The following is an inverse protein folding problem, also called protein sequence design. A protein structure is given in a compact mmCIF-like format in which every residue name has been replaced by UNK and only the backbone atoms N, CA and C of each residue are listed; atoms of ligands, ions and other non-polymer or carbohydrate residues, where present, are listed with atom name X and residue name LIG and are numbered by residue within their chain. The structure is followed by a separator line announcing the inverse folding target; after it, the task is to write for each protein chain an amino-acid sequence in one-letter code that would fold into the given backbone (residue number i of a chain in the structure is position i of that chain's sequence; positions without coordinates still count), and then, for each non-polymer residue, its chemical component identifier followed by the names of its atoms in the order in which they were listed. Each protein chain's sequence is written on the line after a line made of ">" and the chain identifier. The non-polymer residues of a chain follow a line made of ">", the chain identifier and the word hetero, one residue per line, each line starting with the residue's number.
data_IF_814741073195
#
_entry.id   IF_814741073195
#
_cell.length_a   1.000
_cell.length_b   1.000
_cell.length_c   1.000
_cell.angle_alpha   90.00
_cell.angle_beta   90.00
_cell.angle_gamma   90.00
#
_symmetry.space_group_name_H-M   'P 1'
#
loop_
_entity.id
_entity.type
_entity.pdbx_description
1 polymer ?
#
# COMPACT_ATOMS: atom_id res chain seq x y z
N UNK A 1 21.27 23.72 -11.63
CA UNK A 1 20.02 22.85 -12.48
C UNK A 1 20.48 21.68 -12.93
N UNK A 2 20.36 20.33 -11.50
CA UNK A 2 20.29 19.08 -12.13
C UNK A 2 18.68 18.76 -12.83
N UNK A 3 18.93 18.91 -14.22
CA UNK A 3 17.83 17.88 -14.85
C UNK A 3 18.22 15.83 -14.63
N UNK A 4 17.35 15.80 -13.42
CA UNK A 4 17.39 14.28 -13.41
C UNK A 4 16.75 13.87 -14.87
N UNK A 5 17.13 13.47 -15.78
CA UNK A 5 16.97 12.51 -17.01
C UNK A 5 15.83 11.33 -16.22
N UNK A 6 15.06 11.49 -16.56
CA UNK A 6 14.03 9.97 -15.91
C UNK A 6 14.55 9.19 -16.23
N UNK A 7 15.83 7.81 -15.19
CA UNK A 7 15.98 6.93 -16.21
C UNK A 7 15.28 5.80 -15.83
N UNK A 8 14.91 5.14 -17.21
CA UNK A 8 14.23 3.95 -18.15
C UNK A 8 15.39 2.69 -17.41
N UNK A 9 15.05 1.80 -17.18
CA UNK A 9 15.23 0.53 -16.47
C UNK A 9 14.13 -0.56 -17.16
N UNK A 10 14.84 -1.65 -17.98
CA UNK A 10 14.56 -2.59 -18.61
C UNK A 10 14.55 -4.22 -17.24
N UNK A 11 14.07 -4.81 -16.38
CA UNK A 11 14.10 -5.70 -15.49
C UNK A 11 13.44 -6.90 -16.13
N UNK A 12 14.34 -8.00 -16.43
CA UNK A 12 13.72 -9.36 -16.45
C UNK A 12 14.92 -10.50 -15.84
N UNK A 13 14.86 -11.57 -15.23
CA UNK A 13 15.41 -12.63 -15.03
C UNK A 13 16.00 -13.15 -16.43
N UNK A 14 15.56 -13.50 -17.62
CA UNK A 14 15.92 -13.55 -18.77
C UNK A 14 16.17 -12.36 -19.73
N UNK A 15 17.26 -11.70 -19.97
CA UNK A 15 17.18 -10.83 -20.54
C UNK A 15 17.77 -11.01 -22.25
N UNK A 16 17.76 -12.25 -22.66
CA UNK A 16 18.01 -13.16 -24.14
C UNK A 16 16.86 -12.78 -24.97
N UNK A 17 15.48 -12.80 -24.25
CA UNK A 17 13.89 -13.00 -25.09
C UNK A 17 13.92 -11.20 -24.99
N UNK A 18 14.15 -10.08 -24.55
CA UNK A 18 14.07 -9.08 -24.03
C UNK A 18 14.37 -8.04 -25.47
N UNK A 19 13.81 -6.82 -26.31
CA UNK A 19 14.16 -6.06 -26.88
C UNK A 19 14.51 -5.05 -26.64
N UNK A 20 14.61 -4.71 -25.40
CA UNK A 20 14.86 -3.25 -24.56
C UNK A 20 16.19 -3.56 -24.18
N UNK A 21 16.90 -2.37 -24.71
CA UNK A 21 18.43 -2.79 -23.97
C UNK A 21 18.87 -1.17 -23.34
N UNK A 22 19.49 -1.23 -21.93
CA UNK A 22 20.01 -2.04 -21.41
C UNK A 22 19.01 -2.71 -20.48
N UNK A 23 18.81 -4.41 -20.47
CA UNK A 23 17.84 -5.28 -20.04
C UNK A 23 19.16 -5.63 -18.18
N UNK A 24 18.58 -5.71 -17.74
CA UNK A 24 19.70 -6.58 -15.92
C UNK A 24 18.12 -7.05 -15.60
N UNK A 25 18.97 -8.19 -14.76
CA UNK A 25 18.00 -8.79 -13.63
C UNK A 25 17.65 -8.12 -12.55
N UNK A 26 16.49 -8.14 -12.38
CA UNK A 26 16.12 -7.56 -10.43
C UNK A 26 17.50 -7.56 -9.73
N UNK A 27 18.00 -8.32 -9.56
CA UNK A 27 19.29 -8.86 -8.81
C UNK A 27 20.21 -7.73 -8.87
N UNK A 28 20.43 -7.22 -9.92
CA UNK A 28 21.42 -5.71 -10.28
C UNK A 28 20.95 -4.75 -9.38
N UNK A 29 19.27 -4.54 -9.07
CA UNK A 29 18.99 -3.31 -8.27
C UNK A 29 19.09 -3.82 -7.13
N UNK A 30 18.06 -4.80 -6.71
CA UNK A 30 17.63 -5.01 -5.45
C UNK A 30 18.98 -5.27 -4.26
N UNK A 31 18.82 -5.13 -2.82
CA UNK A 31 19.43 -4.96 -1.62
C UNK A 31 18.66 -3.08 -1.47
N UNK A 32 19.71 -2.34 -2.26
CA UNK A 32 19.05 -0.62 -1.50
C UNK A 32 19.01 -0.12 -2.52
N UNK A 33 17.65 0.19 -3.26
CA UNK A 33 16.90 0.94 -4.50
C UNK A 33 17.02 2.19 -3.59
N UNK A 34 17.76 2.88 -2.88
CA UNK A 34 16.92 4.42 -2.33
C UNK A 34 17.85 5.20 -3.55
N UNK A 35 19.31 5.08 -4.32
CA UNK A 35 19.55 5.82 -5.48
C UNK A 35 18.41 6.13 -6.41
N UNK A 36 17.39 5.59 -6.69
CA UNK A 36 16.76 5.82 -7.95
C UNK A 36 15.64 6.71 -8.13
N UNK A 37 16.22 7.44 -7.45
CA UNK A 37 14.53 9.43 -7.92
C UNK A 37 14.47 9.46 -9.43
N UNK A 38 13.20 9.89 -9.51
CA UNK A 38 12.72 9.85 -10.79
C UNK A 38 13.00 8.56 -12.19
N UNK A 39 12.79 7.37 -11.61
CA UNK A 39 12.58 6.31 -13.10
C UNK A 39 11.72 5.70 -12.68
N UNK A 40 11.85 5.05 -13.97
CA UNK A 40 10.76 3.98 -13.87
C UNK A 40 11.28 2.18 -14.09
N UNK A 41 10.88 1.52 -13.66
CA UNK A 41 11.12 0.07 -13.72
C UNK A 41 10.83 -0.98 -14.74
N UNK A 42 11.32 -0.77 -16.02
CA UNK A 42 9.56 -2.14 -16.78
C UNK A 42 10.26 -3.08 -16.18
N UNK A 43 9.47 -4.43 -15.91
CA UNK A 43 9.73 -5.21 -15.52
C UNK A 43 8.96 -6.03 -16.62
N UNK A 44 9.78 -6.90 -17.36
CA UNK A 44 8.89 -7.74 -18.76
C UNK A 44 9.26 -9.35 -18.49
N UNK A 45 8.26 -10.08 -18.39
CA UNK A 45 8.48 -11.56 -17.91
C UNK A 45 8.57 -11.91 -17.21
N UNK A 46 9.34 -12.65 -16.04
CA UNK A 46 9.49 -13.24 -15.07
C UNK A 46 10.84 -12.56 -14.32
N UNK A 47 10.99 -11.80 -13.31
CA UNK A 47 11.80 -11.37 -12.35
C UNK A 47 11.68 -11.83 -11.16
N UNK A 48 12.86 -12.49 -10.77
CA UNK A 48 12.72 -13.16 -9.31
C UNK A 48 13.86 -12.44 -8.26
N UNK A 49 13.14 -12.37 -6.98
CA UNK A 49 14.17 -11.76 -5.95
C UNK A 49 14.45 -12.78 -4.77
N UNK A 50 15.41 -13.37 -4.77
CA UNK A 50 16.28 -14.85 -3.84
C UNK A 50 17.00 -13.88 -2.89
N UNK A 51 16.42 -14.38 -1.48
CA UNK A 51 17.84 -13.78 -1.01
C UNK A 51 17.82 -12.56 -0.28
N UNK A 52 16.95 -11.48 -0.33
CA UNK A 52 17.56 -10.10 -0.72
C UNK A 52 15.94 -8.98 -0.31
N UNK A 53 15.30 -8.33 0.36
CA UNK A 53 14.71 -7.42 0.36
C UNK A 53 15.23 -6.30 -0.46
N UNK A 54 13.92 -5.93 -1.45
CA UNK A 54 14.44 -4.81 -1.90
C UNK A 54 13.96 -3.25 -1.11
N UNK A 55 14.74 -2.68 -0.43
CA UNK A 55 14.65 -1.45 0.31
C UNK A 55 14.92 -0.46 -0.68
N UNK A 56 13.64 0.34 -0.35
CA UNK A 56 13.72 1.72 -0.98
C UNK A 56 13.05 3.08 0.17
N UNK A 57 14.53 3.84 0.33
CA UNK A 57 14.13 4.39 1.40
C UNK A 57 14.44 6.08 0.51
N UNK A 58 13.30 7.10 1.23
CA UNK A 58 13.41 8.39 0.90
C UNK A 58 13.67 8.90 -0.19
N UNK A 59 12.94 8.43 -1.42
CA UNK A 59 12.76 8.30 -2.82
C UNK A 59 11.67 9.03 -3.51
N UNK A 60 11.90 9.62 -4.60
CA UNK A 60 10.78 10.10 -5.03
C UNK A 60 10.62 10.00 -6.60
N UNK A 61 9.19 9.92 -7.06
CA UNK A 61 8.97 9.91 -8.89
C UNK A 61 9.40 8.49 -9.05
N UNK A 62 9.29 7.30 -8.60
CA UNK A 62 9.68 5.90 -9.07
C UNK A 62 8.42 5.58 -9.60
N UNK A 63 8.24 4.62 -10.60
CA UNK A 63 7.49 3.94 -11.02
C UNK A 63 8.01 2.71 -11.24
N UNK A 64 7.18 1.41 -10.52
CA UNK A 64 7.71 0.46 -11.27
C UNK A 64 6.16 -0.17 -12.18
N UNK A 65 6.74 -0.62 -12.96
CA UNK A 65 5.79 -0.88 -14.37
C UNK A 65 5.83 -2.23 -15.30
N UNK A 66 4.55 -3.14 -15.16
CA UNK A 66 4.96 -3.94 -16.09
C UNK A 66 4.82 -3.72 -17.45
N UNK A 67 5.31 -4.27 -18.45
CA UNK A 67 5.02 -3.99 -19.94
C UNK A 67 4.06 -4.99 -20.65
N UNK A 68 4.21 -6.41 -19.88
CA UNK A 68 4.14 -7.31 -21.28
C UNK A 68 2.21 -7.54 -20.31
N UNK A 69 1.91 -9.21 -20.79
CA UNK A 69 0.74 -9.44 -20.20
C UNK A 69 1.38 -10.31 -19.17
N UNK A 70 1.13 -8.87 -17.99
CA UNK A 70 0.99 -10.10 -16.17
C UNK A 70 2.78 -10.11 -16.25
N UNK A 71 3.61 -9.12 -16.17
CA UNK A 71 4.78 -9.66 -15.57
C UNK A 71 5.16 -9.82 -14.30
N UNK A 72 5.75 -11.30 -13.73
CA UNK A 72 5.96 -11.90 -12.54
C UNK A 72 7.00 -11.18 -11.62
N UNK A 73 6.76 -10.55 -10.48
CA UNK A 73 7.60 -10.18 -9.68
C UNK A 73 7.40 -11.46 -8.49
N UNK A 74 8.61 -12.55 -8.49
CA UNK A 74 8.74 -13.63 -7.95
C UNK A 74 9.63 -13.86 -6.52
N UNK A 75 8.82 -13.78 -5.44
CA UNK A 75 9.95 -13.79 -4.35
C UNK A 75 9.71 -15.84 -4.23
N UNK A 76 11.28 -15.64 -4.34
CA UNK A 76 11.38 -16.86 -4.37
C UNK A 76 12.37 -17.80 -2.99
N UNK A 77 12.87 -16.64 -2.31
CA UNK A 77 14.05 -16.27 -1.00
C UNK A 77 13.10 -17.70 0.35
N UNK A 78 14.37 -18.87 0.60
CA UNK A 78 13.89 -19.37 1.96
C UNK A 78 13.17 -18.48 3.51
N UNK A 79 14.03 -17.20 3.40
CA UNK A 79 13.57 -16.44 4.30
C UNK A 79 12.97 -15.02 3.38
N UNK A 80 12.07 -14.56 4.51
CA UNK A 80 10.94 -13.47 4.05
C UNK A 80 11.68 -12.15 3.30
N UNK A 81 10.83 -12.46 1.73
CA UNK A 81 11.34 -11.42 0.45
C UNK A 81 10.42 -10.72 0.55
N UNK A 82 10.66 -9.32 0.89
CA UNK A 82 10.23 -8.06 0.94
C UNK A 82 10.58 -7.07 -0.05
N UNK A 83 9.21 -6.53 -0.60
CA UNK A 83 9.48 -4.69 -1.01
C UNK A 83 9.32 -3.52 -0.21
N UNK A 84 10.35 -3.24 0.45
CA UNK A 84 9.89 -1.85 1.65
C UNK A 84 10.15 -0.88 0.94
N UNK A 85 9.53 0.01 1.24
CA UNK A 85 9.26 1.53 0.54
C UNK A 85 8.74 2.18 1.72
N UNK A 86 9.96 2.98 2.35
CA UNK A 86 9.91 4.12 3.20
C UNK A 86 10.41 5.83 3.03
N UNK A 87 9.42 6.57 3.47
CA UNK A 87 9.96 7.35 3.59
C UNK A 87 9.90 8.35 2.72
N UNK A 88 9.15 7.88 1.59
CA UNK A 88 9.22 8.17 0.16
C UNK A 88 7.99 8.95 -0.33
N UNK A 89 7.98 9.27 -1.85
CA UNK A 89 6.77 9.83 -2.32
C UNK A 89 6.37 10.00 -3.65
N UNK A 90 5.38 9.98 -4.46
CA UNK A 90 5.02 9.96 -5.68
C UNK A 90 5.69 8.72 -6.43
N UNK A 91 4.92 7.49 -5.97
CA UNK A 91 5.21 6.35 -5.93
C UNK A 91 4.19 5.54 -6.80
N UNK A 92 4.57 4.67 -8.25
CA UNK A 92 3.51 3.97 -8.92
C UNK A 92 4.29 2.87 -9.32
N UNK A 93 3.03 1.80 -8.78
CA UNK A 93 3.25 0.45 -9.07
C UNK A 93 1.86 0.01 -10.04
N UNK A 94 2.20 -0.66 -11.10
CA UNK A 94 1.23 -0.91 -12.11
C UNK A 94 1.49 -1.98 -13.03
N UNK A 95 0.52 -2.82 -13.16
CA UNK A 95 0.23 -3.78 -14.55
C UNK A 95 0.90 -5.02 -14.05
N UNK A 96 1.65 -5.17 -12.77
CA UNK A 96 2.22 -6.08 -11.84
C UNK A 96 1.76 -6.94 -11.23
N UNK A 97 2.07 -8.13 -11.33
CA UNK A 97 1.77 -9.61 -10.61
C UNK A 97 2.74 -9.80 -9.95
N UNK A 98 2.35 -10.13 -8.36
CA UNK A 98 4.16 -10.37 -7.51
C UNK A 98 3.27 -11.67 -7.00
N UNK A 99 3.91 -12.62 -7.33
CA UNK A 99 3.80 -13.68 -6.57
C UNK A 99 4.78 -14.45 -5.35
N UNK A 100 4.69 -15.44 -4.67
CA UNK A 100 5.45 -16.08 -3.50
C UNK A 100 5.21 -17.06 -3.66
N UNK A 101 6.26 -17.78 -3.20
CA UNK A 101 6.47 -19.47 -2.68
C UNK A 101 6.33 -19.62 -1.43
N UNK A 102 6.45 -18.90 -0.36
CA UNK A 102 6.26 -18.97 1.07
C UNK A 102 5.96 -17.83 1.83
N UNK A 103 6.50 -16.86 2.42
CA UNK A 103 6.27 -15.59 2.66
C UNK A 103 7.10 -14.52 2.26
N UNK A 104 6.02 -13.62 1.69
CA UNK A 104 6.43 -12.81 0.53
C UNK A 104 5.77 -11.13 1.51
N UNK A 105 5.93 -9.95 1.80
CA UNK A 105 5.37 -8.91 2.14
C UNK A 105 5.97 -7.47 1.64
N UNK A 106 4.69 -6.81 1.21
CA UNK A 106 4.99 -5.22 0.51
C UNK A 106 4.82 -4.43 1.13
N UNK A 107 5.63 -3.95 2.05
CA UNK A 107 5.48 -3.07 3.15
C UNK A 107 6.09 -1.41 2.50
N UNK A 108 4.83 -0.57 3.32
CA UNK A 108 5.18 0.78 2.75
C UNK A 108 4.64 1.54 4.08
N UNK A 109 5.60 2.29 4.21
CA UNK A 109 6.05 2.92 5.32
C UNK A 109 5.99 4.43 5.68
N UNK A 110 5.17 5.31 5.91
CA UNK A 110 5.29 6.55 5.23
C UNK A 110 5.38 6.83 3.67
N UNK A 111 4.92 5.91 2.93
CA UNK A 111 5.16 6.13 1.50
C UNK A 111 3.53 6.76 1.12
N UNK A 112 4.65 8.08 0.64
CA UNK A 112 3.17 8.87 0.68
C UNK A 112 3.00 9.48 -1.36
N UNK A 113 1.63 9.52 -1.67
CA UNK A 113 1.03 9.27 -3.06
C UNK A 113 1.51 8.15 -4.09
N UNK A 114 0.79 7.24 -3.54
CA UNK A 114 1.00 6.09 -3.55
C UNK A 114 -0.19 5.56 -4.42
N UNK A 115 0.51 5.13 -5.65
CA UNK A 115 -0.87 4.67 -6.88
C UNK A 115 -0.44 3.29 -7.01
N UNK A 116 -1.26 1.95 -6.54
CA UNK A 116 -1.43 1.11 -7.12
C UNK A 116 -2.03 0.54 -7.93
N UNK A 117 -2.21 0.16 -9.44
CA UNK A 117 -2.75 -0.17 -10.64
C UNK A 117 -2.77 -1.46 -10.91
N UNK A 118 -3.71 -1.80 -11.11
CA UNK A 118 -3.70 -3.36 -12.60
C UNK A 118 -3.09 -4.41 -12.19
N UNK A 119 -3.05 -4.38 -10.76
CA UNK A 119 -2.29 -5.76 -10.21
C UNK A 119 -2.56 -6.43 -9.11
N UNK A 120 -1.69 -7.71 -9.73
CA UNK A 120 -2.19 -8.87 -9.02
C UNK A 120 -1.36 -9.33 -7.72
N UNK A 121 -1.86 -9.47 -6.58
CA UNK A 121 -0.90 -10.01 -5.44
C UNK A 121 -1.60 -11.81 -4.97
N UNK A 122 -0.57 -12.53 -5.08
CA UNK A 122 -0.87 -13.53 -5.08
C UNK A 122 0.23 -14.08 -3.50
N UNK A 123 -0.55 -14.26 -2.83
CA UNK A 123 -0.27 -15.15 -1.26
C UNK A 123 0.89 -13.69 -0.80
N UNK A 124 0.93 -12.30 -1.35
CA UNK A 124 1.69 -11.48 -0.43
C UNK A 124 0.77 -10.73 0.69
N UNK A 125 1.47 -10.68 1.58
CA UNK A 125 1.07 -9.37 2.75
C UNK A 125 1.33 -8.32 2.19
N UNK A 126 -0.12 -7.10 2.08
CA UNK A 126 0.46 -5.85 2.13
C UNK A 126 0.25 -5.17 2.88
N UNK A 127 1.35 -4.13 3.75
CA UNK A 127 1.18 -3.68 4.75
C UNK A 127 1.50 -2.23 4.28
N UNK A 128 0.60 -1.00 5.01
CA UNK A 128 0.82 0.20 5.09
C UNK A 128 0.41 0.69 6.12
N UNK A 129 1.43 1.24 6.82
CA UNK A 129 1.56 2.16 7.93
C UNK A 129 2.11 3.76 8.04
N UNK A 130 1.32 4.53 8.47
CA UNK A 130 1.03 6.23 8.51
C UNK A 130 1.62 6.20 9.56
N UNK A 131 3.01 6.60 10.18
CA UNK A 131 3.43 6.95 11.39
C UNK A 131 3.57 8.46 11.30
N UNK A 132 3.69 9.13 12.85
CA UNK A 132 3.61 10.38 12.50
C UNK A 132 4.87 11.05 11.92
N UNK A 133 5.18 12.38 11.40
CA UNK A 133 6.00 12.56 10.86
C UNK A 133 6.94 13.30 12.17
N UNK A 134 8.20 13.46 12.02
CA UNK A 134 9.23 13.95 13.47
C UNK A 134 9.17 15.42 13.50
N UNK A 135 8.65 16.27 12.69
CA UNK A 135 8.95 17.46 12.55
C UNK A 135 7.20 17.83 12.63
N UNK A 136 6.71 18.91 12.91
CA UNK A 136 5.70 19.72 11.90
C UNK A 136 5.71 20.77 10.80
N UNK A 137 4.84 20.43 9.60
CA UNK A 137 5.27 21.22 8.92
C UNK A 137 4.36 22.65 9.21
N UNK A 138 4.78 23.75 8.81
CA UNK A 138 4.27 25.63 9.35
C UNK A 138 2.37 25.14 8.48
N UNK A 139 2.36 24.03 7.42
CA UNK A 139 0.75 24.47 6.92
C UNK A 139 0.76 22.94 7.17
N UNK A 140 -0.69 22.13 6.73
CA UNK A 140 -1.39 20.78 7.05
C UNK A 140 -0.69 20.26 5.77
N UNK A 141 0.22 18.98 5.35
CA UNK A 141 0.25 18.49 4.38
C UNK A 141 -0.49 17.22 4.02
N UNK A 142 -0.82 17.28 2.53
CA UNK A 142 -1.88 16.72 2.25
C UNK A 142 -1.17 15.59 1.23
N UNK A 143 -1.70 13.73 1.41
CA UNK A 143 -1.08 12.89 0.54
C UNK A 143 -2.10 11.86 0.30
N UNK A 144 -1.91 11.00 -0.43
CA UNK A 144 -2.87 10.23 -1.07
C UNK A 144 -2.41 8.69 -1.18
N UNK A 145 -3.57 7.73 -0.70
CA UNK A 145 -2.90 6.22 -1.71
C UNK A 145 -4.21 5.84 -2.27
N UNK A 146 -4.14 5.34 -3.12
CA UNK A 146 -5.15 4.87 -4.64
C UNK A 146 -4.57 3.45 -4.64
N UNK A 147 -5.18 2.59 -4.69
CA UNK A 147 -5.57 1.05 -4.94
C UNK A 147 -6.61 0.89 -6.20
N UNK A 148 -6.73 1.09 -7.38
CA UNK A 148 -7.41 0.58 -8.42
C UNK A 148 -7.04 -0.72 -9.04
N UNK A 149 -8.34 -1.37 -9.56
CA UNK A 149 -8.11 -2.37 -10.02
C UNK A 149 -7.27 -3.68 -9.46
N UNK A 150 -7.43 -3.99 -8.33
CA UNK A 150 -6.22 -4.31 -7.24
C UNK A 150 -7.07 -5.48 -7.24
N UNK A 151 -6.22 -6.96 -7.39
CA UNK A 151 -6.69 -8.18 -6.81
C UNK A 151 -5.61 -9.04 -5.92
N UNK A 152 -6.22 -9.42 -4.45
CA UNK A 152 -5.22 -9.56 -3.23
C UNK A 152 -6.20 -11.11 -3.53
N UNK A 153 -4.96 -12.22 -3.82
CA UNK A 153 -5.69 -13.48 -4.23
C UNK A 153 -4.94 -14.10 -2.64
N UNK A 154 -4.94 -14.20 -2.02
CA UNK A 154 -4.00 -14.96 -0.55
C UNK A 154 -4.11 -16.22 -0.51
N UNK A 155 -3.19 -17.19 -0.08
CA UNK A 155 -2.46 -18.41 0.27
C UNK A 155 -3.40 -18.47 2.11
N UNK A 156 -3.57 -19.87 2.40
CA UNK A 156 -4.39 -20.01 3.57
C UNK A 156 -3.03 -19.47 4.75
N UNK A 157 -1.93 -19.34 4.68
CA UNK A 157 -0.98 -19.33 5.42
C UNK A 157 -0.32 -17.33 5.75
N UNK A 158 -0.99 -16.93 4.97
CA UNK A 158 0.04 -15.51 5.15
C UNK A 158 -1.42 -14.67 5.09
N UNK A 159 -1.00 -13.76 6.49
CA UNK A 159 -1.52 -12.28 6.87
C UNK A 159 -2.53 -11.42 5.69
N UNK A 160 -3.47 -10.84 6.04
CA UNK A 160 -4.14 -9.97 5.13
C UNK A 160 -3.67 -8.85 4.33
N UNK A 161 -4.53 -7.70 4.20
CA UNK A 161 -4.02 -6.29 3.74
C UNK A 161 -4.34 -5.73 5.38
N UNK A 162 -3.13 -5.14 5.80
CA UNK A 162 -3.32 -4.05 6.62
C UNK A 162 -2.43 -3.07 6.63
N UNK A 163 -3.80 -1.53 6.82
CA UNK A 163 -3.65 -0.65 6.82
C UNK A 163 -3.69 0.11 8.27
N UNK A 164 -2.53 0.53 8.70
CA UNK A 164 -2.69 1.07 9.82
C UNK A 164 -2.31 2.44 9.44
N UNK A 165 -3.32 3.57 10.17
CA UNK A 165 -3.13 5.24 10.63
C UNK A 165 -3.01 5.69 11.93
N UNK A 166 -1.61 6.46 12.26
CA UNK A 166 -1.59 6.34 13.51
C UNK A 166 -0.45 7.70 13.09
N UNK A 167 -1.03 9.03 12.82
CA UNK A 167 -0.50 9.96 12.81
C UNK A 167 -0.71 11.01 13.21
N UNK A 168 -1.43 11.01 14.00
CA UNK A 168 -2.29 12.22 14.53
C UNK A 168 -2.96 13.10 13.58
N UNK A 169 -2.72 14.25 13.56
CA UNK A 169 -2.98 15.73 12.80
C UNK A 169 -1.28 16.31 12.01
N UNK A 170 -0.61 14.89 11.53
CA UNK A 170 1.12 15.44 11.68
C UNK A 170 0.49 15.52 9.86
N UNK A 171 -0.15 15.22 9.28
CA UNK A 171 -0.70 15.70 7.79
C UNK A 171 -1.93 14.90 7.50
N UNK A 172 -2.67 15.40 6.55
CA UNK A 172 -4.09 14.37 5.70
C UNK A 172 -3.99 13.50 4.76
N UNK A 173 -4.36 11.96 5.00
CA UNK A 173 -4.01 11.04 4.24
C UNK A 173 -5.87 11.11 3.61
N UNK A 174 -5.44 10.89 1.92
CA UNK A 174 -6.78 10.29 1.16
C UNK A 174 -6.73 9.18 0.58
N UNK A 175 -7.03 7.94 1.07
CA UNK A 175 -6.90 6.67 0.45
C UNK A 175 -8.48 6.54 -0.02
N UNK A 176 -7.90 5.57 -1.28
CA UNK A 176 -9.23 5.31 -2.34
C UNK A 176 -8.78 3.92 -2.55
N UNK A 177 -9.94 2.70 -2.30
CA UNK A 177 -10.09 1.97 -3.15
C UNK A 177 -10.90 1.59 -3.86
N UNK A 178 -10.41 1.05 -5.61
CA UNK A 178 -11.57 1.39 -6.23
C UNK A 178 -11.12 -0.11 -7.22
N UNK A 179 -12.68 -0.55 -6.75
CA UNK A 179 -12.02 -1.97 -7.83
C UNK A 179 -11.12 -2.97 -6.99
N UNK A 180 -11.24 -2.85 -5.90
CA UNK A 180 -10.05 -3.48 -5.01
C UNK A 180 -10.84 -5.28 -4.63
N UNK A 181 -10.15 -6.34 -5.16
CA UNK A 181 -10.41 -7.42 -4.48
C UNK A 181 -10.24 -8.02 -4.00
N UNK A 182 -10.42 -8.26 -2.77
CA UNK A 182 -9.71 -9.32 -1.50
C UNK A 182 -10.24 -10.86 -1.18
N UNK A 183 -9.64 -12.18 -1.22
CA UNK A 183 -10.45 -13.05 -1.05
C UNK A 183 -9.27 -14.10 0.05
N UNK A 184 -9.88 -14.51 0.54
CA UNK A 184 -9.55 -15.56 1.87
C UNK A 184 -9.04 -14.60 2.90
N UNK A 185 -8.87 -13.58 3.46
CA UNK A 185 -7.77 -12.75 4.19
C UNK A 185 -8.40 -11.37 5.03
N UNK A 186 -8.67 -10.91 5.98
CA UNK A 186 -8.77 -10.01 6.62
C UNK A 186 -8.42 -9.22 5.68
N UNK A 187 -8.96 -7.66 5.27
CA UNK A 187 -8.77 -6.02 5.25
C UNK A 187 -8.59 -5.59 6.75
N UNK A 188 -7.92 -5.23 7.53
CA UNK A 188 -8.04 -5.09 8.70
C UNK A 188 -7.44 -3.10 8.57
N UNK A 189 -8.34 -2.29 9.02
CA UNK A 189 -8.01 -0.86 8.84
C UNK A 189 -8.05 -0.41 10.23
N UNK A 190 -7.23 0.04 10.61
CA UNK A 190 -6.15 0.85 12.16
C UNK A 190 -6.78 2.02 11.78
N UNK A 191 -7.44 2.90 12.41
CA UNK A 191 -7.73 4.08 12.77
C UNK A 191 -7.08 4.48 14.00
N UNK A 192 -6.18 5.25 13.94
CA UNK A 192 -5.78 5.62 15.92
C UNK A 192 -5.39 6.79 15.50
N UNK A 193 -6.76 8.44 16.06
CA UNK A 193 -6.68 9.29 16.17
C UNK A 193 -6.52 10.48 14.62
N UNK A 194 -6.84 9.68 13.71
CA UNK A 194 -5.91 10.34 12.85
C UNK A 194 -6.46 10.82 12.08
N UNK A 195 -5.88 11.90 10.95
CA UNK A 195 -7.03 13.24 10.03
C UNK A 195 -6.97 11.74 8.68
N UNK A 196 -8.07 11.99 8.36
CA UNK A 196 -8.47 10.58 7.03
C UNK A 196 -9.37 10.98 6.19
N UNK A 197 -9.41 10.89 5.58
CA UNK A 197 -10.76 10.67 4.42
C UNK A 197 -10.07 8.84 3.83
N UNK A 198 -11.42 7.95 3.71
CA UNK A 198 -11.07 6.73 3.42
C UNK A 198 -12.38 6.36 2.62
N UNK A 199 -12.32 6.04 1.30
CA UNK A 199 -13.31 5.75 0.22
C UNK A 199 -12.95 4.29 -0.28
N UNK A 200 -14.07 3.48 -0.83
CA UNK A 200 -14.04 2.38 -1.13
C UNK A 200 -14.98 2.23 -2.29
N UNK A 201 -14.76 1.95 -3.19
CA UNK A 201 -15.67 2.08 -4.25
C UNK A 201 -15.75 0.42 -5.01
N UNK A 202 -16.85 0.35 -5.20
CA UNK A 202 -16.85 -1.24 -6.61
C UNK A 202 -15.68 -2.09 -5.89
N UNK A 203 -15.72 -2.55 -4.50
CA UNK A 203 -14.86 -3.05 -4.60
C UNK A 203 -15.21 -4.22 -3.73
N UNK A 204 -14.83 -5.90 -3.68
CA UNK A 204 -15.17 -7.16 -3.49
C UNK A 204 -14.39 -7.57 -1.73
N UNK A 205 -14.81 -8.05 -1.26
CA UNK A 205 -14.24 -8.94 0.68
C UNK A 205 -14.94 -10.15 0.08
N UNK A 206 -14.54 -10.92 0.31
CA UNK A 206 -15.44 -12.69 0.46
C UNK A 206 -13.93 -13.42 0.61
N UNK A 207 -14.52 -15.01 1.08
CA UNK A 207 -14.22 -16.08 1.40
C UNK A 207 -13.34 -15.84 2.54
N UNK A 208 -13.39 -15.62 3.59
CA UNK A 208 -12.73 -15.18 4.86
C UNK A 208 -13.12 -16.13 5.73
N UNK A 209 -12.21 -17.43 5.65
CA UNK A 209 -12.57 -18.86 6.17
C UNK A 209 -11.69 -18.15 7.93
N UNK A 210 -12.63 -18.65 8.56
CA UNK A 210 -12.68 -18.30 9.93
C UNK A 210 -12.29 -16.87 10.68
N UNK A 211 -12.65 -15.38 9.72
CA UNK A 211 -12.23 -14.50 10.45
C UNK A 211 -13.26 -13.67 10.02
N UNK A 212 -13.31 -12.31 10.35
CA UNK A 212 -13.85 -11.28 9.28
C UNK A 212 -13.29 -10.82 8.29
N UNK A 213 -13.81 -10.72 7.12
CA UNK A 213 -13.59 -10.23 5.61
C UNK A 213 -13.11 -8.51 5.53
N UNK A 214 -13.24 -7.86 6.32
CA UNK A 214 -13.00 -6.50 6.83
C UNK A 214 -13.43 -6.15 8.57
N UNK A 215 -12.44 -5.51 8.85
CA UNK A 215 -12.62 -5.11 9.93
C UNK A 215 -11.86 -3.21 9.70
N UNK A 216 -12.94 -2.64 10.61
CA UNK A 216 -12.35 -1.21 10.98
C UNK A 216 -12.13 -1.26 12.43
N UNK A 217 -11.06 -1.18 13.12
CA UNK A 217 -11.07 -0.79 14.56
C UNK A 217 -10.54 0.80 14.66
N UNK A 218 -10.99 0.92 15.11
CA UNK A 218 -10.62 2.52 16.13
C UNK A 218 -9.90 2.69 17.50
N UNK A 219 -9.02 3.36 17.18
CA UNK A 219 -7.72 3.05 19.00
C UNK A 219 -7.77 4.59 19.18
N UNK A 220 -7.20 4.55 20.58
CA UNK A 220 -6.19 6.04 20.97
C UNK A 220 -4.77 5.57 20.24
N UNK A 221 -4.08 6.69 20.59
CA UNK A 221 -2.86 6.83 20.15
C UNK A 221 -1.90 6.58 21.40
N UNK A 222 -1.01 5.97 21.67
CA UNK A 222 -0.55 6.05 22.98
C UNK A 222 0.10 7.23 22.98
N UNK A 223 0.84 7.70 21.85
CA UNK A 223 1.88 8.60 21.71
C UNK A 223 1.02 9.86 20.58
N UNK A 224 0.32 10.41 20.57
CA UNK A 224 -0.20 11.16 19.34
C UNK A 224 1.11 12.62 19.27
N UNK A 225 1.85 12.84 18.33
CA UNK A 225 2.55 13.55 17.69
C UNK A 225 0.57 15.29 17.67
N UNK A 226 1.07 16.02 18.26
CA UNK A 226 0.29 17.42 18.01
C UNK A 226 0.45 18.21 17.41
N UNK A 227 0.28 18.43 15.99
CA UNK A 227 0.94 19.61 15.18
C UNK A 227 -0.46 20.51 15.61
N UNK A 228 0.26 21.90 14.94
CA UNK A 228 -0.71 22.84 15.42
C UNK A 228 -1.04 23.45 13.89
N UNK A 229 -2.05 24.65 13.52
CA UNK A 229 -2.00 24.59 12.04
C UNK A 229 -2.36 25.56 12.55
N UNK A 230 -2.25 27.13 12.12
CA UNK A 230 -3.21 28.57 12.43
C UNK A 230 -4.08 28.53 11.46
N UNK A 231 -5.57 28.37 11.38
CA UNK A 231 -6.56 28.95 10.88
C UNK A 231 -7.31 27.60 10.28
N UNK A 232 -6.56 26.43 10.72
CA UNK A 232 -7.12 25.28 10.00
C UNK A 232 -7.68 24.50 10.86
N UNK A 233 -9.65 24.86 10.87
CA UNK A 233 -10.29 24.12 11.38
C UNK A 233 -10.42 22.26 10.64
N UNK A 234 -10.00 21.31 12.00
CA UNK A 234 -10.03 19.98 11.64
C UNK A 234 -11.52 19.64 11.58
N UNK A 235 -11.25 19.61 9.70
CA UNK A 235 -12.59 18.81 9.45
C UNK A 235 -12.76 17.20 9.64
N UNK A 236 -14.50 16.87 9.51
CA UNK A 236 -14.45 15.44 10.70
C UNK A 236 -14.05 14.59 9.21
N UNK A 237 -13.33 13.56 9.48
CA UNK A 237 -13.19 12.14 8.72
C UNK A 237 -14.32 11.29 8.35
N UNK A 238 -13.82 10.82 7.18
CA UNK A 238 -14.89 10.51 6.15
C UNK A 238 -14.81 9.20 6.07
N UNK A 239 -15.39 8.06 6.43
CA UNK A 239 -15.23 6.36 5.53
C UNK A 239 -16.11 6.84 4.85
N UNK A 240 -16.47 6.56 3.82
CA UNK A 240 -17.16 6.26 2.35
C UNK A 240 -17.48 4.44 2.01
N UNK A 241 -18.08 3.98 1.91
CA UNK A 241 -18.18 2.54 1.04
C UNK A 241 -19.28 2.41 0.19
N UNK A 242 -19.04 2.55 -0.98
CA UNK A 242 -20.05 2.29 -2.03
C UNK A 242 -19.80 1.31 -3.05
N UNK A 243 -20.99 1.31 -3.15
CA UNK A 243 -21.37 0.03 -4.24
C UNK A 243 -20.27 -1.62 -4.26
N UNK A 244 -20.06 -1.64 -3.29
CA UNK A 244 -19.12 -2.62 -2.74
C UNK A 244 -19.46 -3.95 -1.94
N UNK A 245 -19.29 -4.78 -1.84
CA UNK A 245 -19.45 -6.20 -1.62
C UNK A 245 -18.67 -7.29 -0.54
N UNK A 246 -19.62 -7.71 0.78
CA UNK A 246 -18.82 -8.38 1.12
C UNK A 246 -19.63 -9.41 1.18
N UNK A 247 -19.35 -10.65 1.08
CA UNK A 247 -20.19 -12.21 0.81
C UNK A 247 -19.31 -12.90 0.90
N UNK A 248 -19.85 -14.34 1.42
CA UNK A 248 -19.19 -15.44 1.87
C UNK A 248 -17.89 -15.43 2.75
N UNK A 249 -18.65 -15.22 3.67
CA UNK A 249 -16.90 -14.32 5.05
C UNK A 249 -18.20 -14.83 6.20
N UNK A 250 -17.03 -15.67 6.96
CA UNK A 250 -17.75 -16.13 8.30
C UNK A 250 -18.29 -15.17 9.14
N UNK A 251 -17.55 -14.12 9.01
CA UNK A 251 -18.14 -12.92 9.51
C UNK A 251 -17.93 -12.15 9.08
N UNK A 252 -19.41 -11.05 8.45
CA UNK A 252 -19.58 -9.85 7.84
C UNK A 252 -18.28 -9.01 7.68
N UNK A 253 -19.04 -7.78 7.81
CA UNK A 253 -17.95 -6.37 8.08
C UNK A 253 -18.02 -6.13 9.77
N UNK A 254 -17.17 -5.78 10.03
CA UNK A 254 -16.56 -5.43 11.15
C UNK A 254 -16.63 -4.25 11.65
N UNK A 255 -17.20 -3.53 12.48
CA UNK A 255 -16.60 -1.73 12.94
C UNK A 255 -16.66 -2.24 14.96
N UNK A 256 -15.14 -2.10 15.10
CA UNK A 256 -14.94 -1.78 17.01
C UNK A 256 -14.17 -0.77 16.83
N UNK A 257 -14.46 -0.61 18.27
CA UNK A 257 -13.38 0.30 19.03
C UNK A 257 -12.81 0.56 20.31
N UNK A 258 -11.74 0.73 20.47
CA UNK A 258 -11.03 0.92 21.95
C UNK A 258 -12.44 1.55 22.96
N UNK A 259 -11.98 0.75 24.44
CA UNK A 259 -13.07 1.39 25.33
C UNK A 259 -13.41 2.69 26.14
N UNK A 260 -12.24 3.49 25.14
CA UNK A 260 -12.16 5.16 24.99
C UNK A 260 -11.74 5.31 23.90
N UNK A 261 -12.66 5.86 23.10
CA UNK A 261 -12.24 7.54 21.89
C UNK A 261 -12.48 8.78 22.53
N UNK A 262 -11.22 9.63 23.11
CA UNK A 262 -11.47 10.90 23.56
C UNK A 262 -12.13 11.49 22.65
N UNK A 263 -13.42 12.31 22.96
CA UNK A 263 -14.04 12.59 21.93
C UNK A 263 -12.88 13.90 20.66
N UNK A 264 -12.21 14.17 20.76
CA UNK A 264 -11.30 14.68 19.50
C UNK A 264 -11.42 14.46 17.76
N UNK A 265 -11.89 13.35 17.65
CA UNK A 265 -11.59 13.19 16.76
C UNK A 265 -13.21 12.45 16.05
N UNK A 266 -13.85 13.04 14.73
CA UNK A 266 -15.24 12.50 14.81
C UNK A 266 -14.85 12.01 13.22
N UNK A 267 -15.68 10.38 13.37
CA UNK A 267 -15.53 9.85 11.87
C UNK A 267 -17.43 9.90 11.22
N UNK A 268 -17.41 10.05 10.23
CA UNK A 268 -18.41 9.98 9.95
C UNK A 268 -18.57 8.54 8.80
N UNK A 269 -19.05 7.64 9.14
CA UNK A 269 -18.89 6.33 8.51
C UNK A 269 -20.77 6.17 7.16
N UNK A 270 -20.49 6.04 6.51
CA UNK A 270 -21.67 6.31 5.17
C UNK A 270 -21.29 5.35 4.39
N UNK A 271 -22.28 4.50 4.26
CA UNK A 271 -22.60 2.74 3.71
C UNK A 271 -23.47 3.21 2.67
N UNK A 272 -23.25 3.13 1.42
CA UNK A 272 -24.67 3.28 0.21
C UNK A 272 -24.09 2.06 -0.69
N UNK A 273 -25.13 1.61 -0.91
CA UNK A 273 -25.70 0.43 -1.84
C UNK A 273 -25.84 0.30 -3.06
#
# INVERSE_FOLDING_TARGET
>A
SCSVSSGQYYVSDDCSSVTQSPCNPLLVYAGDMSQYNNTIFYFIGTSSIRNYDAIMTAIKNVTLHGLDQSPSINCKGVFKTSISIHSSNNITISNSSFFRSKYGKIHFYNAFDVNISSSVYNGYQLVIWYNPLPVCSDELPHYSLILANVNLTQLLDVGGMELEINHGNSYNVSIIFDHLHSAQWPLMLELFESICNFFIIKSSFDNANQSVSFSIKFGENSTPTKCSYPGITLVSNVVLIEESQFYNNWHGFEITTDQYLPGTMNYHIIIKS
#
